data_IF_670891445906
#
_entry.id   IF_670891445906
#
_cell.length_a   1.000
_cell.length_b   1.000
_cell.length_c   1.000
_cell.angle_alpha   90.00
_cell.angle_beta   90.00
_cell.angle_gamma   90.00
#
_symmetry.space_group_name_H-M   'P 1'
#
loop_
_entity.id
_entity.type
_entity.pdbx_description
1 polymer ?
#
# COMPACT_ATOMS: atom_id res chain seq x y z
N UNK A 1 59.77 -2.46 -20.75
CA UNK A 1 58.83 -3.02 -19.79
C UNK A 1 58.05 -4.51 -19.97
N UNK A 2 58.06 -5.38 -19.67
CA UNK A 2 57.92 -6.75 -19.76
C UNK A 2 56.93 -7.04 -19.44
N UNK A 3 55.77 -7.46 -20.17
CA UNK A 3 54.41 -8.55 -19.42
C UNK A 3 54.51 -8.43 -18.51
N UNK A 4 55.45 -8.87 -17.51
CA UNK A 4 55.29 -9.47 -16.05
C UNK A 4 55.11 -8.24 -15.37
N UNK A 5 55.89 -6.91 -15.62
CA UNK A 5 55.71 -5.88 -14.84
C UNK A 5 54.27 -5.16 -15.27
N UNK A 6 53.90 -5.22 -16.04
CA UNK A 6 52.25 -4.84 -16.61
C UNK A 6 51.07 -5.33 -15.60
N UNK A 7 51.55 -6.89 -15.61
CA UNK A 7 50.62 -7.50 -14.52
C UNK A 7 50.72 -6.65 -13.03
N UNK A 8 52.10 -6.92 -13.12
CA UNK A 8 52.22 -6.29 -11.40
C UNK A 8 51.23 -5.29 -11.19
N UNK A 9 51.74 -4.37 -11.95
CA UNK A 9 51.48 -3.11 -12.35
C UNK A 9 49.51 -2.82 -11.80
N UNK A 10 48.82 -3.62 -13.20
CA UNK A 10 47.68 -3.91 -13.00
C UNK A 10 47.00 -4.10 -11.58
N UNK A 11 48.03 -5.16 -10.99
CA UNK A 11 47.20 -5.64 -9.85
C UNK A 11 47.32 -4.69 -8.35
N UNK A 12 48.24 -4.57 -8.33
CA UNK A 12 49.28 -2.83 -7.50
C UNK A 12 47.79 -1.91 -7.44
N UNK A 13 47.26 -1.61 -8.92
CA UNK A 13 46.33 -0.18 -9.00
C UNK A 13 45.06 -0.85 -8.97
N UNK A 14 44.55 -2.16 -8.73
CA UNK A 14 43.51 -2.49 -8.59
C UNK A 14 43.22 -3.05 -7.05
N UNK A 15 44.59 -3.53 -6.47
CA UNK A 15 44.37 -3.12 -5.19
C UNK A 15 43.96 -1.88 -4.40
N UNK A 16 44.92 -1.26 -4.86
CA UNK A 16 45.07 0.65 -4.09
C UNK A 16 43.24 0.96 -4.23
N UNK A 17 42.86 0.77 -5.72
CA UNK A 17 41.62 1.09 -5.70
C UNK A 17 40.95 1.00 -4.84
N UNK A 18 40.97 -0.55 -4.56
CA UNK A 18 39.59 -1.29 -3.64
C UNK A 18 39.78 -1.28 -2.53
N UNK A 19 41.69 -0.80 -1.77
CA UNK A 19 41.18 0.04 -0.33
C UNK A 19 41.06 1.07 -0.46
N UNK A 20 41.04 2.27 -1.14
CA UNK A 20 40.19 3.06 -1.41
C UNK A 20 38.93 3.18 -1.45
N UNK A 21 38.04 1.99 -1.76
CA UNK A 21 36.92 2.34 -2.24
C UNK A 21 36.66 1.69 -0.55
N UNK A 22 37.34 0.81 0.25
CA UNK A 22 37.01 0.61 1.53
C UNK A 22 37.43 1.61 2.78
N UNK A 23 38.34 2.59 2.48
CA UNK A 23 38.87 3.21 3.43
C UNK A 23 37.89 4.53 3.18
N UNK A 24 37.30 4.47 2.36
CA UNK A 24 36.03 5.82 2.10
C UNK A 24 35.29 5.92 3.02
N UNK A 25 34.66 6.63 3.71
CA UNK A 25 34.18 6.28 4.99
C UNK A 25 32.61 6.43 4.27
N UNK A 26 31.79 5.14 5.01
CA UNK A 26 30.31 5.44 4.94
C UNK A 26 29.18 6.37 5.02
N UNK A 27 29.71 7.31 5.41
CA UNK A 27 29.12 8.92 4.68
C UNK A 27 28.42 9.30 3.43
N UNK A 28 29.49 8.82 2.37
CA UNK A 28 29.84 9.19 1.01
C UNK A 28 28.68 7.96 0.24
N UNK A 29 28.59 6.85 0.79
CA UNK A 29 27.37 6.18 0.35
C UNK A 29 26.00 6.12 0.70
N UNK A 30 25.45 6.76 2.53
CA UNK A 30 24.60 7.23 2.99
C UNK A 30 24.33 8.17 2.47
N UNK A 31 23.36 8.00 1.45
CA UNK A 31 22.16 9.05 1.10
C UNK A 31 21.66 9.87 2.68
N UNK A 32 22.11 10.93 3.01
CA UNK A 32 22.25 11.83 4.46
C UNK A 32 20.91 12.63 3.97
N UNK A 33 19.94 12.31 2.72
CA UNK A 33 18.66 12.97 2.78
C UNK A 33 17.25 11.68 2.92
N UNK A 34 17.90 11.08 3.41
CA UNK A 34 16.18 9.98 3.37
C UNK A 34 15.59 9.36 5.03
N UNK A 35 16.81 9.68 5.92
CA UNK A 35 16.16 9.24 7.08
C UNK A 35 16.19 10.70 7.92
N UNK A 36 16.23 11.84 6.97
CA UNK A 36 16.32 13.49 7.64
C UNK A 36 14.69 13.99 7.41
N UNK A 37 13.63 13.31 6.75
CA UNK A 37 12.75 13.71 6.51
C UNK A 37 11.54 13.79 7.38
N UNK A 38 11.64 15.24 8.02
CA UNK A 38 10.56 15.45 9.54
C UNK A 38 9.68 14.83 9.39
N UNK A 39 9.28 14.41 10.55
CA UNK A 39 7.87 13.48 11.20
C UNK A 39 6.96 14.28 10.91
N UNK A 40 5.60 13.76 9.77
CA UNK A 40 4.11 14.54 9.36
C UNK A 40 2.79 13.60 10.04
N UNK A 41 2.37 14.80 10.52
CA UNK A 41 0.96 14.36 10.50
C UNK A 41 0.32 13.48 9.46
N UNK A 42 -0.90 12.62 9.53
CA UNK A 42 -1.38 12.20 8.79
C UNK A 42 -2.06 12.83 8.16
N UNK A 43 -2.45 12.89 6.83
CA UNK A 43 -3.14 13.75 6.14
C UNK A 43 -2.40 15.19 5.74
N UNK A 44 -1.24 15.10 5.86
CA UNK A 44 -0.78 16.52 5.60
C UNK A 44 -0.52 16.71 3.96
N UNK A 45 -0.87 17.44 3.27
CA UNK A 45 -0.05 17.45 2.13
C UNK A 45 1.09 17.67 1.45
N UNK A 46 1.77 17.03 0.95
CA UNK A 46 2.85 16.95 0.26
C UNK A 46 3.33 18.56 -0.08
N UNK A 47 4.32 19.30 0.07
CA UNK A 47 4.61 20.52 -0.40
C UNK A 47 6.20 20.66 -1.20
N UNK A 48 6.60 19.47 -1.50
CA UNK A 48 7.11 18.94 -2.78
C UNK A 48 6.37 18.86 -4.12
N UNK A 49 7.19 19.00 -5.18
CA UNK A 49 6.51 18.63 -6.43
C UNK A 49 7.30 17.80 -7.50
N UNK A 50 8.01 16.88 -7.03
CA UNK A 50 9.45 16.34 -7.28
C UNK A 50 9.03 14.69 -7.42
N UNK A 51 7.95 14.71 -7.72
CA UNK A 51 7.49 12.97 -7.93
C UNK A 51 7.35 11.82 -6.67
N UNK A 52 7.96 12.58 -5.72
CA UNK A 52 8.01 12.25 -4.08
C UNK A 52 6.44 12.26 -3.90
N UNK A 53 5.45 12.84 -4.06
CA UNK A 53 4.18 13.35 -3.75
C UNK A 53 3.00 12.02 -4.37
N UNK A 54 4.04 11.34 -5.23
CA UNK A 54 3.01 10.12 -5.58
C UNK A 54 3.87 8.80 -4.72
N UNK A 55 4.55 8.91 -3.95
CA UNK A 55 5.38 7.93 -2.94
C UNK A 55 4.22 7.26 -1.85
N UNK A 56 4.28 6.71 -1.68
CA UNK A 56 3.46 6.51 -0.02
C UNK A 56 4.68 7.39 0.93
N UNK A 57 3.93 8.17 2.03
CA UNK A 57 4.91 8.96 2.93
C UNK A 57 5.72 8.27 3.67
N UNK A 58 5.06 7.16 4.05
CA UNK A 58 5.99 6.38 5.24
C UNK A 58 7.23 5.80 4.73
N UNK A 59 7.85 5.86 3.40
CA UNK A 59 9.16 5.68 3.27
C UNK A 59 10.28 6.28 3.14
N UNK A 60 9.72 7.99 3.53
CA UNK A 60 10.72 9.00 4.47
C UNK A 60 10.30 9.84 5.39
N UNK A 61 8.96 9.58 5.25
CA UNK A 61 8.57 10.15 6.67
C UNK A 61 7.73 9.40 8.19
N UNK A 62 8.22 9.97 9.02
CA UNK A 62 7.58 9.30 10.12
C UNK A 62 6.34 9.54 10.15
N UNK A 63 5.11 8.96 10.35
CA UNK A 63 4.06 9.45 10.01
C UNK A 63 3.49 9.70 11.67
N UNK A 64 3.09 10.61 12.07
CA UNK A 64 2.33 10.89 13.40
C UNK A 64 0.74 10.95 13.86
N UNK A 65 0.57 9.93 14.16
CA UNK A 65 -1.08 9.75 14.03
C UNK A 65 -1.36 10.39 15.33
N UNK A 66 -2.18 10.99 15.53
CA UNK A 66 -2.88 11.78 17.19
C UNK A 66 -3.60 10.50 17.66
N UNK A 67 -3.15 11.06 18.94
CA UNK A 67 -3.94 9.22 19.64
C UNK A 67 -5.66 9.51 19.65
N UNK A 68 -6.28 11.10 19.57
CA UNK A 68 -7.48 10.92 19.32
C UNK A 68 -8.02 10.29 17.78
N UNK A 69 -6.89 9.44 16.65
CA UNK A 69 -7.37 9.40 15.60
C UNK A 69 -8.37 8.38 14.98
N UNK A 70 -8.77 7.76 16.41
CA UNK A 70 -10.06 6.73 16.48
C UNK A 70 -11.02 6.96 15.74
N UNK A 71 -11.27 8.81 16.16
CA UNK A 71 -12.80 9.61 15.81
C UNK A 71 -11.94 10.58 14.84
N UNK A 72 -11.02 10.71 14.44
CA UNK A 72 -10.87 11.62 13.32
C UNK A 72 -10.34 11.14 11.85
N UNK A 73 -11.72 11.64 11.50
CA UNK A 73 -11.58 11.32 10.00
C UNK A 73 -10.60 12.12 9.59
N UNK A 74 -9.39 11.63 9.30
CA UNK A 74 -8.42 12.10 8.53
C UNK A 74 -9.36 12.82 6.85
N UNK A 75 -9.18 14.33 6.53
CA UNK A 75 -8.80 14.99 5.19
C UNK A 75 -7.98 14.37 4.86
N UNK A 76 -8.48 13.41 3.98
CA UNK A 76 -7.20 12.72 2.63
C UNK A 76 -6.99 13.90 2.19
N UNK A 77 -6.30 14.32 1.84
CA UNK A 77 -5.36 14.85 0.96
C UNK A 77 -6.19 14.75 -0.58
N UNK A 78 -6.43 15.97 -1.32
CA UNK A 78 -7.47 16.12 -2.22
C UNK A 78 -7.08 15.27 -4.10
N UNK A 79 -6.86 13.80 -3.29
CA UNK A 79 -7.33 13.17 -3.78
C UNK A 79 -9.17 13.12 -3.60
N UNK A 80 -9.82 13.22 -4.34
CA UNK A 80 -11.36 12.99 -3.71
C UNK A 80 -11.17 11.49 -2.92
N UNK A 81 -11.57 11.53 -1.72
CA UNK A 81 -11.45 10.78 -0.34
C UNK A 81 -12.78 9.38 -1.34
N UNK A 82 -11.71 8.49 -1.68
CA UNK A 82 -13.23 7.31 -2.20
C UNK A 82 -14.14 7.04 -1.63
N UNK A 83 -15.13 7.28 -2.21
CA UNK A 83 -16.42 7.40 -1.27
C UNK A 83 -16.53 6.42 -0.65
N UNK A 84 -17.58 6.43 -0.02
CA UNK A 84 -17.99 4.72 1.27
C UNK A 84 -18.82 3.99 0.22
N UNK A 85 -18.00 2.89 0.15
CA UNK A 85 -18.76 1.76 -0.81
C UNK A 85 -19.71 0.74 0.49
N UNK A 86 -20.70 0.50 -0.49
CA UNK A 86 -21.28 -1.01 0.14
C UNK A 86 -20.69 -2.20 0.10
N UNK A 87 -20.34 -2.94 0.94
CA UNK A 87 -19.61 -4.23 0.58
C UNK A 87 -20.24 -4.94 -0.21
N UNK A 88 -19.68 -5.82 -1.50
CA UNK A 88 -20.18 -6.39 -2.21
C UNK A 88 -20.00 -5.84 -3.42
N UNK A 89 -20.22 -4.07 -3.84
CA UNK A 89 -20.28 -3.46 -5.38
C UNK A 89 -19.00 -3.75 -5.72
N UNK A 90 -19.35 -3.85 -7.19
CA UNK A 90 -18.54 -4.13 -8.07
C UNK A 90 -17.53 -2.82 -8.25
N UNK A 91 -16.27 -3.04 -8.77
CA UNK A 91 -14.97 -2.41 -8.96
C UNK A 91 -15.40 -1.53 -10.44
N UNK A 92 -15.55 -0.40 -10.10
CA UNK A 92 -16.01 0.87 -11.98
C UNK A 92 -14.87 1.08 -12.27
N UNK A 93 -13.66 1.04 -11.83
CA UNK A 93 -12.73 1.22 -12.54
C UNK A 93 -11.59 0.00 -12.76
N UNK A 94 -10.84 0.34 -13.90
CA UNK A 94 -10.26 -1.52 -14.39
C UNK A 94 -8.80 -0.92 -14.61
N UNK A 95 -8.39 0.49 -14.02
CA UNK A 95 -6.72 0.04 -13.69
C UNK A 95 -5.57 -0.43 -12.79
N UNK A 96 -6.49 -1.61 -12.49
CA UNK A 96 -5.56 -1.97 -11.28
C UNK A 96 -6.02 -2.29 -9.90
N UNK A 97 -6.28 -0.90 -9.66
CA UNK A 97 -6.96 -0.99 -8.38
C UNK A 97 -8.21 -2.16 -7.77
N UNK A 98 -8.54 -2.93 -9.05
CA UNK A 98 -9.61 -3.68 -9.00
C UNK A 98 -9.76 -5.20 -8.88
N UNK A 99 -8.03 -5.12 -8.25
CA UNK A 99 -7.82 -6.30 -7.69
C UNK A 99 -6.70 -5.77 -6.48
N UNK A 100 -7.00 -4.73 -5.74
CA UNK A 100 -6.61 -4.37 -4.27
C UNK A 100 -7.85 -4.79 -3.31
N UNK A 101 -7.69 -4.63 -1.99
CA UNK A 101 -8.45 -4.71 -1.44
C UNK A 101 -8.99 -3.25 -1.40
N UNK A 102 -10.44 -3.11 -0.66
CA UNK A 102 -11.05 -2.29 -1.43
C UNK A 102 -10.99 -1.38 0.20
N UNK A 103 -10.88 -1.58 1.05
CA UNK A 103 -10.65 -1.52 2.67
C UNK A 103 -9.31 0.08 2.18
N UNK A 104 -8.57 -0.66 1.90
CA UNK A 104 -7.21 0.13 1.06
C UNK A 104 -7.08 2.01 1.00
N UNK A 105 -8.72 2.11 0.41
CA UNK A 105 -9.42 3.65 -0.25
C UNK A 105 -10.15 3.50 -0.11
N UNK A 106 -11.41 2.96 0.28
CA UNK A 106 -12.97 3.16 0.79
C UNK A 106 -12.91 2.28 2.26
N UNK A 107 -14.27 3.49 2.72
CA UNK A 107 -15.05 2.86 4.16
C UNK A 107 -15.90 2.11 3.50
N UNK A 108 -15.63 0.56 4.17
CA UNK A 108 -16.61 -0.06 3.35
C UNK A 108 -18.34 0.08 4.51
N UNK A 109 -19.08 0.49 3.95
CA UNK A 109 -20.45 0.28 4.74
C UNK A 109 -21.14 -1.09 4.86
N UNK A 110 -21.33 -1.66 5.62
CA UNK A 110 -22.47 -3.04 5.90
C UNK A 110 -23.48 -2.30 6.30
N UNK A 111 -24.57 -2.21 5.03
CA UNK A 111 -26.10 -2.37 5.81
C UNK A 111 -26.58 -3.37 6.86
N UNK A 112 -26.84 -2.73 8.33
CA UNK A 112 -27.74 -3.70 8.74
C UNK A 112 -29.05 -3.89 8.24
N UNK A 113 -29.78 -4.83 8.38
CA UNK A 113 -31.00 -5.08 7.28
C UNK A 113 -32.21 -4.31 8.44
N UNK A 114 -32.26 -2.78 8.23
CA UNK A 114 -33.06 -1.88 8.92
C UNK A 114 -33.28 -0.79 7.82
N UNK A 115 -34.18 -0.48 7.02
CA UNK A 115 -34.20 0.37 6.34
C UNK A 115 -34.77 0.06 4.67
N UNK A 116 -36.09 -0.35 4.32
CA UNK A 116 -36.25 -0.47 2.92
C UNK A 116 -36.59 0.91 2.65
N UNK A 117 -36.08 1.74 1.60
CA UNK A 117 -35.89 3.01 1.06
C UNK A 117 -36.93 2.45 -0.33
N UNK A 118 -38.48 2.48 -0.72
CA UNK A 118 -39.00 2.44 -1.80
C UNK A 118 -38.22 2.92 -3.07
N UNK A 119 -37.65 4.16 -2.91
CA UNK A 119 -36.97 4.83 -4.16
C UNK A 119 -35.58 4.50 -4.54
N UNK A 120 -35.24 3.20 -4.04
CA UNK A 120 -33.95 2.83 -4.53
C UNK A 120 -34.36 1.65 -5.48
N UNK A 121 -33.76 1.88 -6.96
CA UNK A 121 -33.94 0.06 -7.55
C UNK A 121 -33.08 -0.85 -6.60
N UNK A 122 -33.49 -2.55 -6.68
CA UNK A 122 -33.33 -2.81 -5.94
C UNK A 122 -31.58 -3.15 -6.28
N UNK A 123 -31.09 -2.91 -5.46
CA UNK A 123 -29.67 -3.10 -5.27
C UNK A 123 -29.33 -4.58 -4.87
N UNK A 124 -28.51 -5.23 -5.83
CA UNK A 124 -28.34 -6.47 -5.48
C UNK A 124 -27.98 -7.07 -4.25
N UNK A 125 -28.24 -8.18 -3.78
CA UNK A 125 -28.13 -9.17 -3.01
C UNK A 125 -26.83 -8.65 -1.78
N UNK A 126 -26.92 -8.72 -0.55
CA UNK A 126 -25.92 -8.77 0.37
C UNK A 126 -25.04 -10.18 -0.03
N UNK A 127 -23.41 -9.84 0.22
CA UNK A 127 -22.97 -11.24 -0.23
C UNK A 127 -23.14 -11.80 0.71
N UNK A 128 -23.36 -13.35 0.76
CA UNK A 128 -23.44 -13.94 1.48
C UNK A 128 -22.81 -14.53 2.57
N UNK A 129 -22.96 -14.87 3.71
CA UNK A 129 -21.69 -15.88 4.57
C UNK A 129 -21.86 -17.19 4.16
N UNK A 130 -20.48 -17.34 4.11
CA UNK A 130 -20.31 -19.21 3.51
C UNK A 130 -19.86 -19.63 4.56
N UNK A 131 -19.74 -20.84 4.56
CA UNK A 131 -18.91 -21.64 5.41
C UNK A 131 -17.92 -22.01 5.00
N UNK A 132 -16.67 -22.54 5.77
CA UNK A 132 -15.36 -22.29 5.25
C UNK A 132 -15.08 -23.63 4.46
N UNK A 133 -14.28 -23.30 3.28
CA UNK A 133 -14.14 -24.63 2.45
C UNK A 133 -15.13 -24.68 1.16
N UNK A 134 -16.06 -23.50 1.58
CA UNK A 134 -17.54 -23.48 0.23
C UNK A 134 -16.15 -22.94 -1.01
N UNK A 135 -16.59 -23.64 -2.09
CA UNK A 135 -15.76 -23.80 -3.60
C UNK A 135 -16.46 -22.18 -3.87
N UNK A 136 -15.41 -21.36 -4.31
CA UNK A 136 -16.03 -20.07 -5.18
C UNK A 136 -16.85 -20.47 -6.43
N UNK A 137 -17.62 -19.78 -6.75
CA UNK A 137 -18.85 -19.66 -7.79
C UNK A 137 -18.60 -18.88 -9.13
N UNK A 138 -17.67 -18.01 -8.69
CA UNK A 138 -17.17 -16.74 -9.60
C UNK A 138 -16.32 -17.16 -10.58
N UNK A 139 -16.21 -16.76 -11.85
CA UNK A 139 -15.29 -16.69 -12.74
C UNK A 139 -14.51 -15.30 -12.89
N UNK A 140 -14.50 -14.44 -12.32
CA UNK A 140 -14.42 -12.98 -12.98
C UNK A 140 -12.91 -12.55 -11.96
N UNK A 141 -12.27 -13.53 -11.35
CA UNK A 141 -10.97 -13.52 -10.97
C UNK A 141 -11.08 -13.44 -9.39
N UNK A 142 -12.35 -13.21 -9.00
CA UNK A 142 -12.75 -13.33 -7.34
C UNK A 142 -12.54 -14.51 -6.64
N UNK A 143 -12.85 -15.66 -7.67
CA UNK A 143 -11.81 -16.94 -7.25
C UNK A 143 -10.56 -17.16 -6.64
N UNK A 144 -9.18 -15.81 -7.07
CA UNK A 144 -8.40 -15.78 -6.40
C UNK A 144 -8.07 -15.08 -5.69
N UNK A 145 -9.29 -14.70 -4.84
CA UNK A 145 -9.08 -13.98 -3.83
C UNK A 145 -9.50 -14.45 -2.42
N UNK A 146 -8.64 -14.22 -1.18
CA UNK A 146 -9.14 -14.59 -0.06
C UNK A 146 -10.33 -14.44 0.21
N UNK A 147 -11.74 -15.74 0.93
CA UNK A 147 -12.82 -15.19 0.76
C UNK A 147 -13.10 -14.33 2.03
N UNK A 148 -12.89 -14.05 2.94
CA UNK A 148 -12.84 -13.21 4.37
C UNK A 148 -12.91 -11.60 3.81
N UNK A 149 -11.96 -11.06 2.45
CA UNK A 149 -11.96 -9.91 1.72
C UNK A 149 -13.96 -9.16 1.78
N UNK A 150 -14.72 -10.18 1.21
CA UNK A 150 -16.02 -10.31 0.79
C UNK A 150 -16.93 -11.11 1.51
N UNK A 151 -16.58 -11.97 2.03
CA UNK A 151 -17.80 -12.86 2.84
C UNK A 151 -17.58 -13.08 4.09
N UNK A 152 -18.11 -12.74 5.09
CA UNK A 152 -18.42 -13.05 6.64
C UNK A 152 -18.28 -15.03 6.47
N UNK A 153 -17.22 -15.74 7.15
CA UNK A 153 -16.53 -17.29 7.29
C UNK A 153 -17.62 -17.51 8.43
N UNK A 154 -18.19 -18.07 8.48
CA UNK A 154 -19.03 -19.25 9.07
C UNK A 154 -17.92 -20.82 9.14
N UNK A 155 -17.67 -21.01 10.76
CA UNK A 155 -16.85 -21.86 10.83
C UNK A 155 -17.90 -22.41 11.73
N UNK A 156 -18.16 -23.81 11.51
CA UNK A 156 -18.58 -24.97 12.23
C UNK A 156 -18.43 -25.06 14.10
N UNK A 157 -18.55 -25.02 15.01
CA UNK A 157 -18.31 -24.92 16.06
C UNK A 157 -17.37 -24.10 16.62
N UNK A 158 -17.47 -22.63 16.85
CA UNK A 158 -16.86 -21.09 17.41
C UNK A 158 -18.38 -20.82 17.72
#
# INVERSE_FOLDING_TARGET
MTKHEWIMAAGIGFLVALIGIALLPDHIWEDEGYDDAPAIVAGTPAPHRDGRENMACGTCHRILIPENAANMRLPLATSRAAPPIVAGVPAPHADGRERMVCETCHQILIRSPVGHNPNMPPIRQAVPAIMSGTPAPHRDGREKMVCASCHRIIVPGQ
#
